data_IF_491989399009
#
_entry.id   IF_491989399009
#
_cell.length_a   1.000
_cell.length_b   1.000
_cell.length_c   1.000
_cell.angle_alpha   90.00
_cell.angle_beta   90.00
_cell.angle_gamma   90.00
#
_symmetry.space_group_name_H-M   'P 1'
#
loop_
_entity.id
_entity.type
_entity.pdbx_description
1 polymer ?
#
# COMPACT_ATOMS: atom_id res chain seq x y z
N UNK A 1 31.42 -17.61 -14.32
CA UNK A 1 32.86 -17.47 -15.24
C UNK A 1 32.92 -17.79 -16.26
N UNK A 2 33.05 -18.82 -16.87
CA UNK A 2 32.94 -19.25 -18.63
C UNK A 2 31.82 -18.41 -19.21
N UNK A 3 30.37 -19.21 -18.60
CA UNK A 3 29.02 -18.12 -19.05
C UNK A 3 29.05 -17.14 -19.43
N UNK A 4 29.28 -15.95 -18.21
CA UNK A 4 29.10 -14.73 -18.30
C UNK A 4 30.11 -14.10 -19.35
N UNK A 5 30.90 -14.21 -19.82
CA UNK A 5 31.91 -13.95 -20.96
C UNK A 5 30.98 -14.30 -22.51
N UNK A 6 30.19 -15.17 -22.71
CA UNK A 6 29.25 -15.53 -23.68
C UNK A 6 28.14 -14.52 -23.97
N UNK A 7 27.38 -14.46 -22.70
CA UNK A 7 26.29 -13.71 -22.67
C UNK A 7 26.72 -12.13 -22.82
N UNK A 8 27.45 -11.42 -22.29
CA UNK A 8 27.86 -10.38 -22.95
C UNK A 8 28.22 -10.11 -24.03
N UNK A 9 29.17 -11.35 -24.89
CA UNK A 9 29.14 -10.81 -26.11
C UNK A 9 27.77 -11.28 -26.96
N UNK A 10 26.86 -12.22 -26.68
CA UNK A 10 25.69 -11.80 -27.18
C UNK A 10 24.58 -10.81 -27.12
N UNK A 11 24.71 -10.92 -25.94
CA UNK A 11 23.85 -9.08 -25.92
C UNK A 11 24.46 -7.54 -26.18
N UNK A 12 25.94 -7.94 -26.11
CA UNK A 12 26.68 -6.75 -27.66
C UNK A 12 26.66 -7.27 -28.97
N UNK A 13 26.25 -8.22 -29.69
CA UNK A 13 25.75 -8.38 -31.02
C UNK A 13 24.51 -8.02 -31.37
N UNK A 14 23.62 -8.78 -30.56
CA UNK A 14 21.93 -7.98 -30.79
C UNK A 14 21.72 -6.69 -30.45
N UNK A 15 22.63 -5.49 -29.65
CA UNK A 15 22.67 -4.22 -29.43
C UNK A 15 23.57 -3.89 -30.59
N UNK A 16 24.74 -4.40 -31.33
CA UNK A 16 25.09 -4.19 -32.65
C UNK A 16 24.24 -4.17 -34.02
N UNK A 17 23.13 -5.14 -34.02
CA UNK A 17 22.23 -5.06 -35.02
C UNK A 17 21.44 -3.82 -35.00
N UNK A 18 20.68 -3.48 -33.75
CA UNK A 18 20.07 -2.28 -33.66
C UNK A 18 20.29 -0.83 -33.73
N UNK A 19 22.01 -0.79 -34.05
CA UNK A 19 22.89 0.19 -34.37
C UNK A 19 22.61 0.75 -35.78
N UNK A 20 22.12 2.20 -35.98
CA UNK A 20 21.60 2.15 -37.42
C UNK A 20 23.30 2.61 -38.16
N UNK A 21 23.07 1.21 -39.38
CA UNK A 21 23.70 0.87 -40.63
C UNK A 21 23.02 1.94 -41.82
N UNK A 22 24.20 2.48 -42.36
CA UNK A 22 24.05 3.59 -43.63
C UNK A 22 22.74 2.27 -44.18
N UNK A 23 22.08 3.28 -44.55
CA UNK A 23 20.65 2.68 -45.33
C UNK A 23 19.66 1.86 -45.31
N UNK A 24 20.29 0.99 -43.92
CA UNK A 24 19.25 -0.11 -43.93
C UNK A 24 18.41 0.13 -42.43
N UNK A 25 17.36 -0.05 -42.27
CA UNK A 25 16.23 -0.02 -41.18
C UNK A 25 16.93 -1.46 -40.27
N UNK A 26 16.54 -1.06 -39.05
CA UNK A 26 17.58 -2.74 -38.61
C UNK A 26 16.42 -3.59 -38.06
N UNK A 27 16.08 -4.58 -38.18
CA UNK A 27 15.15 -5.31 -37.87
C UNK A 27 14.77 -5.67 -36.05
N UNK A 28 13.72 -4.69 -35.71
CA UNK A 28 13.67 -4.42 -34.29
C UNK A 28 12.96 -5.47 -33.83
N UNK A 29 12.36 -6.30 -33.98
CA UNK A 29 11.29 -7.43 -33.94
C UNK A 29 11.89 -8.64 -33.61
N UNK A 30 13.12 -8.38 -34.99
CA UNK A 30 13.75 -9.80 -34.58
C UNK A 30 14.88 -9.39 -33.17
N UNK A 31 15.58 -8.68 -33.40
CA UNK A 31 16.25 -8.35 -31.92
C UNK A 31 15.34 -8.13 -30.28
N UNK A 32 14.47 -7.92 -30.21
CA UNK A 32 12.87 -8.18 -29.63
C UNK A 32 13.36 -9.73 -28.83
N UNK A 33 12.55 -10.70 -30.21
CA UNK A 33 13.18 -12.09 -29.77
C UNK A 33 14.23 -12.85 -29.27
N UNK A 34 15.22 -11.89 -29.88
CA UNK A 34 16.61 -12.66 -29.37
C UNK A 34 16.98 -12.13 -28.03
N UNK A 35 16.62 -10.43 -27.48
CA UNK A 35 16.65 -10.75 -25.97
C UNK A 35 15.94 -11.06 -25.10
N UNK A 36 14.41 -11.69 -25.86
CA UNK A 36 13.73 -12.54 -24.66
C UNK A 36 14.11 -14.00 -25.01
N UNK A 37 14.79 -14.65 -25.74
CA UNK A 37 15.43 -15.78 -25.65
C UNK A 37 16.48 -15.90 -24.82
N UNK A 38 17.66 -14.79 -24.40
CA UNK A 38 18.60 -14.25 -23.95
C UNK A 38 18.31 -13.91 -22.09
N UNK A 39 16.96 -13.65 -21.94
CA UNK A 39 16.46 -13.22 -20.45
C UNK A 39 15.80 -14.58 -20.16
N UNK A 40 15.04 -15.82 -21.04
CA UNK A 40 14.74 -16.95 -21.03
C UNK A 40 15.75 -17.76 -20.23
N UNK A 41 16.92 -18.01 -20.90
CA UNK A 41 18.34 -18.61 -20.84
C UNK A 41 18.99 -17.81 -19.30
N UNK A 42 19.07 -16.23 -18.99
CA UNK A 42 20.08 -15.64 -17.86
C UNK A 42 18.65 -16.35 -16.46
N UNK A 43 17.63 -16.45 -16.84
CA UNK A 43 16.17 -16.69 -15.73
C UNK A 43 16.57 -18.17 -15.40
N UNK A 44 17.01 -19.18 -15.83
CA UNK A 44 17.49 -20.52 -15.56
C UNK A 44 18.97 -20.32 -15.43
N UNK A 45 20.00 -19.77 -15.32
CA UNK A 45 20.76 -19.65 -14.18
C UNK A 45 21.34 -18.91 -13.70
N UNK A 46 20.07 -17.98 -12.99
CA UNK A 46 19.62 -17.76 -11.77
C UNK A 46 20.28 -16.15 -11.65
N UNK A 47 21.04 -15.94 -13.18
CA UNK A 47 21.19 -14.31 -13.39
C UNK A 47 20.32 -13.48 -13.41
N UNK A 48 19.95 -13.41 -12.50
CA UNK A 48 18.40 -12.34 -12.32
C UNK A 48 18.53 -10.91 -12.96
N UNK A 49 19.61 -9.99 -12.44
CA UNK A 49 20.30 -8.52 -13.07
C UNK A 49 20.17 -8.82 -14.65
N UNK A 50 20.71 -9.30 -15.05
CA UNK A 50 20.78 -9.42 -16.21
C UNK A 50 19.84 -10.47 -16.95
N UNK A 51 18.95 -10.66 -16.83
CA UNK A 51 17.82 -11.06 -17.47
C UNK A 51 16.94 -9.86 -17.21
N UNK A 52 17.02 -9.15 -16.31
CA UNK A 52 16.30 -7.72 -16.00
C UNK A 52 16.34 -7.22 -17.19
N UNK A 53 18.01 -6.42 -17.37
CA UNK A 53 18.45 -5.92 -18.39
C UNK A 53 18.30 -6.10 -20.09
N UNK A 54 17.93 -7.84 -20.54
CA UNK A 54 17.20 -7.92 -21.47
C UNK A 54 16.03 -7.81 -21.92
N UNK A 55 15.28 -7.92 -20.98
CA UNK A 55 13.87 -7.52 -20.32
C UNK A 55 13.96 -5.99 -20.66
N UNK A 56 14.38 -5.38 -19.94
CA UNK A 56 14.79 -3.71 -20.80
C UNK A 56 15.26 -3.42 -22.23
N UNK A 57 16.12 -3.80 -22.43
CA UNK A 57 16.22 -3.47 -23.85
C UNK A 57 15.46 -4.46 -25.43
N UNK A 58 14.38 -5.51 -24.19
CA UNK A 58 12.57 -5.87 -25.60
C UNK A 58 12.12 -5.05 -25.52
N UNK A 59 11.44 -4.00 -24.27
CA UNK A 59 11.02 -2.94 -24.05
C UNK A 59 10.91 -1.53 -24.78
N UNK A 60 12.29 -1.17 -24.70
CA UNK A 60 12.66 -0.39 -26.02
C UNK A 60 12.62 -0.69 -27.77
N UNK A 61 13.27 -2.28 -27.33
CA UNK A 61 12.85 -2.65 -28.99
C UNK A 61 11.02 -2.05 -29.37
N UNK A 62 10.33 -2.89 -28.63
CA UNK A 62 8.48 -2.79 -28.92
C UNK A 62 8.25 -1.11 -28.50
N UNK A 63 9.12 -0.26 -27.78
CA UNK A 63 8.34 0.90 -27.68
C UNK A 63 8.77 1.79 -29.45
N UNK A 64 9.75 0.88 -30.00
CA UNK A 64 9.89 1.79 -31.42
C UNK A 64 9.24 1.10 -32.18
N UNK A 65 8.97 -0.38 -32.33
CA UNK A 65 7.65 -0.73 -32.96
C UNK A 65 6.61 -0.30 -32.52
N UNK A 66 6.06 0.70 -31.61
CA UNK A 66 4.55 1.33 -31.51
C UNK A 66 4.16 0.18 -30.59
N UNK A 67 4.30 -1.02 -30.11
CA UNK A 67 3.66 -1.91 -29.56
C UNK A 67 3.43 -1.82 -27.99
N UNK A 68 2.80 -0.95 -27.58
CA UNK A 68 2.49 -0.39 -26.15
C UNK A 68 1.96 -1.87 -25.22
N UNK A 69 1.00 -2.59 -25.57
CA UNK A 69 1.30 -3.80 -25.04
C UNK A 69 2.44 -4.52 -24.35
N UNK A 70 2.94 -4.65 -25.47
CA UNK A 70 4.35 -6.13 -25.31
C UNK A 70 5.28 -4.78 -24.78
N UNK A 71 5.49 -3.51 -24.68
CA UNK A 71 6.36 -2.97 -24.18
C UNK A 71 6.23 -2.65 -22.24
N UNK A 72 5.03 -2.55 -21.91
CA UNK A 72 4.12 -2.66 -20.88
C UNK A 72 4.50 -3.68 -20.23
N UNK A 73 4.27 -4.98 -20.73
CA UNK A 73 4.59 -6.21 -20.48
C UNK A 73 6.08 -6.73 -20.01
N UNK A 74 7.07 -6.24 -21.00
CA UNK A 74 8.47 -6.41 -21.06
C UNK A 74 9.09 -5.51 -19.68
N UNK A 75 8.74 -4.13 -19.85
CA UNK A 75 8.47 -3.46 -18.28
C UNK A 75 8.58 -3.75 -17.37
N UNK A 76 7.28 -4.17 -16.83
CA UNK A 76 6.69 -5.47 -15.91
C UNK A 76 7.32 -6.59 -15.30
N UNK A 77 7.89 -7.23 -16.21
CA UNK A 77 8.95 -8.49 -16.36
C UNK A 77 10.05 -8.60 -16.11
N UNK A 78 10.58 -6.67 -16.26
CA UNK A 78 12.15 -6.35 -15.94
C UNK A 78 12.43 -5.62 -14.42
N UNK A 79 10.77 -4.86 -14.54
CA UNK A 79 10.64 -4.49 -13.00
C UNK A 79 10.64 -5.75 -12.14
N UNK A 80 10.12 -6.78 -11.87
CA UNK A 80 9.84 -7.77 -11.01
C UNK A 80 11.04 -8.35 -10.92
N UNK A 81 12.07 -9.01 -12.09
CA UNK A 81 13.56 -9.25 -12.28
C UNK A 81 14.04 -8.55 -11.46
N UNK A 82 14.19 -7.21 -11.26
CA UNK A 82 15.34 -6.35 -10.40
C UNK A 82 14.59 -6.19 -9.09
N UNK A 83 13.33 -6.43 -8.67
CA UNK A 83 12.94 -6.51 -7.23
C UNK A 83 13.35 -7.92 -6.69
N UNK A 84 13.30 -9.13 -7.56
CA UNK A 84 13.44 -10.25 -7.06
C UNK A 84 15.53 -10.59 -6.64
N UNK A 85 16.03 -9.77 -7.36
CA UNK A 85 17.66 -9.50 -7.23
C UNK A 85 17.44 -8.90 -6.09
N UNK A 86 16.77 -7.38 -5.54
CA UNK A 86 17.01 -6.79 -4.08
C UNK A 86 16.93 -7.91 -3.52
N UNK A 87 15.38 -8.31 -3.25
CA UNK A 87 14.99 -9.57 -2.37
C UNK A 87 15.83 -10.42 -1.68
N UNK A 88 17.14 -10.93 -3.08
CA UNK A 88 18.06 -12.05 -2.75
C UNK A 88 19.08 -11.01 -2.38
N UNK A 89 19.46 -10.02 -2.75
CA UNK A 89 20.45 -9.38 -1.30
C UNK A 89 19.99 -8.62 -0.29
N UNK A 90 19.30 -8.69 -0.17
CA UNK A 90 19.09 -8.07 1.04
C UNK A 90 18.89 -9.74 2.25
N UNK A 91 18.36 -10.55 1.90
CA UNK A 91 18.44 -11.95 2.08
C UNK A 91 19.59 -12.31 2.78
N UNK A 92 20.49 -11.97 1.69
CA UNK A 92 22.02 -12.27 2.02
C UNK A 92 22.99 -10.82 2.71
N UNK A 93 21.86 -10.33 3.38
CA UNK A 93 22.12 -8.99 4.18
C UNK A 93 23.67 -8.47 3.65
N UNK A 94 23.60 -8.43 2.15
CA UNK A 94 24.54 -7.99 1.25
C UNK A 94 24.92 -6.43 1.46
N UNK A 95 25.66 -5.11 1.94
CA UNK A 95 25.47 -3.87 1.99
C UNK A 95 25.55 -3.52 0.21
N UNK A 96 24.00 -3.13 -0.34
CA UNK A 96 23.81 -2.96 -1.94
C UNK A 96 23.57 -1.43 -1.45
N UNK A 97 23.70 -0.57 -2.53
CA UNK A 97 23.42 0.80 -2.82
C UNK A 97 22.13 0.94 -3.59
N UNK A 98 20.94 0.23 -3.51
CA UNK A 98 19.60 0.00 -4.02
C UNK A 98 19.54 0.33 -5.13
N UNK A 99 20.65 -0.17 -5.98
CA UNK A 99 20.41 0.09 -7.60
C UNK A 99 19.44 -0.84 -8.03
N UNK A 100 19.47 -2.06 -7.68
CA UNK A 100 18.09 -2.65 -8.26
C UNK A 100 16.91 -2.44 -8.36
N UNK A 101 16.98 -1.64 -7.14
CA UNK A 101 15.46 -1.05 -6.34
C UNK A 101 15.11 -0.23 -7.16
N UNK A 102 15.99 1.00 -7.40
CA UNK A 102 15.76 2.04 -8.19
C UNK A 102 15.63 1.71 -9.49
N UNK A 103 16.12 0.43 -10.35
CA UNK A 103 15.62 0.06 -11.70
C UNK A 103 14.72 -0.31 -11.45
N UNK A 104 14.00 -0.67 -10.43
CA UNK A 104 12.80 -1.30 -10.54
C UNK A 104 11.41 -0.45 -10.39
N UNK A 105 11.94 0.95 -9.44
CA UNK A 105 11.19 1.93 -9.55
C UNK A 105 10.85 2.49 -10.44
N UNK A 106 12.00 2.96 -11.72
CA UNK A 106 12.02 3.46 -13.06
C UNK A 106 11.00 2.45 -13.56
N UNK A 107 11.15 1.58 -13.97
CA UNK A 107 10.71 0.27 -14.49
C UNK A 107 9.51 0.38 -14.19
N UNK A 108 8.73 0.19 -13.03
CA UNK A 108 7.27 0.09 -12.89
C UNK A 108 6.68 1.61 -12.88
N UNK A 109 7.32 3.09 -13.05
CA UNK A 109 6.58 4.14 -13.75
C UNK A 109 6.97 4.15 -14.75
N UNK A 110 7.48 3.74 -15.55
CA UNK A 110 7.16 3.34 -16.94
C UNK A 110 6.12 2.77 -17.91
N UNK A 111 5.89 1.91 -16.85
CA UNK A 111 5.18 0.13 -17.48
C UNK A 111 3.81 1.28 -16.86
N UNK A 112 3.35 1.86 -15.76
CA UNK A 112 2.29 2.89 -15.51
C UNK A 112 2.24 4.36 -16.01
N UNK A 113 3.39 4.49 -16.55
CA UNK A 113 2.51 5.90 -17.90
C UNK A 113 2.38 4.77 -18.98
N UNK A 114 2.29 3.58 -19.57
CA UNK A 114 2.29 2.90 -20.78
C UNK A 114 0.70 2.75 -20.69
N UNK A 115 0.37 2.01 -19.53
CA UNK A 115 -0.88 1.55 -19.10
C UNK A 115 -1.84 3.09 -19.03
N UNK A 116 -1.27 4.11 -18.36
CA UNK A 116 -2.60 5.19 -18.28
C UNK A 116 -2.56 5.85 -20.05
N UNK A 117 -1.21 5.87 -20.94
CA UNK A 117 -2.18 5.87 -22.16
C UNK A 117 -2.74 5.08 -23.02
N UNK A 118 -2.89 3.83 -22.52
CA UNK A 118 -3.57 2.72 -22.96
C UNK A 118 -5.32 2.73 -22.69
N UNK A 119 -5.46 3.69 -21.65
CA UNK A 119 -6.68 3.74 -21.04
C UNK A 119 -7.36 2.56 -20.26
N UNK A 120 -6.02 2.26 -19.64
CA UNK A 120 -6.07 0.59 -18.39
C UNK A 120 -5.67 1.26 -17.17
N UNK A 121 -7.00 2.02 -16.02
CA UNK A 121 -5.89 2.56 -14.97
C UNK A 121 -6.31 1.39 -14.26
N UNK A 122 -7.02 0.39 -14.14
CA UNK A 122 -6.86 -0.96 -12.96
C UNK A 122 -5.76 -1.78 -13.14
N UNK A 123 -4.77 -1.70 -14.74
CA UNK A 123 -3.80 -2.24 -14.94
C UNK A 123 -2.61 -1.44 -14.12
N UNK A 124 -2.58 -0.25 -14.22
CA UNK A 124 -1.63 0.95 -13.54
C UNK A 124 -1.64 0.88 -12.13
N UNK A 125 -3.23 0.55 -11.89
CA UNK A 125 -3.52 0.67 -10.27
C UNK A 125 -2.76 -0.42 -9.70
N UNK A 126 -2.75 -2.03 -10.04
CA UNK A 126 -2.73 -3.02 -9.88
C UNK A 126 -0.94 -3.29 -9.93
N UNK A 127 -0.19 -2.25 -10.53
CA UNK A 127 1.16 -2.75 -10.68
C UNK A 127 1.59 -1.54 -9.07
N UNK A 128 1.04 -0.28 -9.13
CA UNK A 128 1.30 0.94 -7.95
C UNK A 128 0.72 0.03 -6.47
N UNK A 129 -0.08 -0.88 -6.62
CA UNK A 129 -0.08 -2.26 -5.36
C UNK A 129 1.13 -2.82 -5.13
N UNK A 130 1.30 -3.59 -6.33
CA UNK A 130 2.79 -4.71 -6.42
C UNK A 130 3.77 -3.95 -5.91
N UNK A 131 4.08 -2.69 -6.31
CA UNK A 131 5.37 -2.06 -5.94
C UNK A 131 5.44 -1.76 -4.23
N UNK A 132 4.03 -1.36 -4.07
CA UNK A 132 4.06 -0.43 -2.55
C UNK A 132 3.76 -1.50 -1.82
N UNK A 133 3.77 -3.03 -1.62
CA UNK A 133 3.30 -4.31 -1.02
C UNK A 133 4.66 -4.92 -1.30
N UNK A 134 5.52 -4.90 -2.50
CA UNK A 134 7.12 -5.09 -2.09
C UNK A 134 8.18 -3.75 -1.26
N UNK A 135 7.67 -2.60 -1.53
CA UNK A 135 8.28 -2.04 -0.35
C UNK A 135 8.05 -1.55 0.80
N UNK A 136 6.76 -2.32 1.07
CA UNK A 136 6.29 -2.39 2.72
C UNK A 136 7.20 -4.04 3.22
N UNK A 137 7.14 -4.75 2.50
CA UNK A 137 8.44 -5.86 2.88
C UNK A 137 9.65 -5.39 2.70
N UNK A 138 9.76 -4.27 2.15
CA UNK A 138 11.21 -3.78 2.48
C UNK A 138 11.75 -3.34 3.61
N UNK A 139 10.53 -2.91 4.60
CA UNK A 139 10.64 -2.01 5.61
C UNK A 139 11.12 -0.91 5.17
N UNK A 140 10.55 -0.19 4.15
CA UNK A 140 10.28 0.78 3.57
C UNK A 140 9.07 1.84 3.41
N UNK A 141 7.85 1.62 4.52
CA UNK A 141 6.76 2.08 4.41
C UNK A 141 6.56 3.44 4.14
N UNK A 142 7.36 4.59 4.52
CA UNK A 142 7.21 5.93 3.91
C UNK A 142 7.08 6.55 2.42
N UNK A 143 7.81 5.04 1.53
CA UNK A 143 7.50 5.50 0.12
C UNK A 143 6.49 4.59 -0.28
N UNK A 144 6.04 3.34 0.40
CA UNK A 144 5.46 2.54 0.11
C UNK A 144 3.32 3.74 -0.06
N UNK A 145 3.76 4.63 0.55
CA UNK A 145 2.54 5.60 0.90
C UNK A 145 2.10 5.96 0.15
N UNK A 146 3.09 6.83 -1.01
CA UNK A 146 2.74 7.47 -2.71
C UNK A 146 2.50 6.81 -3.22
N UNK A 147 2.65 5.31 -3.45
CA UNK A 147 2.45 4.34 -4.40
C UNK A 147 0.82 3.94 -4.12
N UNK A 148 0.26 4.14 -2.75
CA UNK A 148 -0.95 3.20 -2.40
C UNK A 148 -1.45 4.40 -2.63
N UNK A 149 -1.30 5.43 -2.31
CA UNK A 149 -2.21 6.68 -2.93
C UNK A 149 -1.96 6.88 -3.99
N UNK A 150 -1.82 6.79 -5.14
CA UNK A 150 -1.27 6.67 -6.76
C UNK A 150 -2.46 5.28 -7.13
N UNK A 151 -2.64 4.76 -6.93
CA UNK A 151 -3.30 3.13 -6.62
C UNK A 151 -4.65 3.30 -6.59
N UNK A 152 -4.94 3.92 -5.47
CA UNK A 152 -6.75 4.93 -4.69
C UNK A 152 -7.00 5.65 -6.04
N UNK A 153 -6.08 6.43 -6.03
CA UNK A 153 -6.96 7.25 -6.95
C UNK A 153 -7.17 7.20 -8.64
N UNK A 154 -6.14 6.03 -9.29
CA UNK A 154 -6.65 5.22 -10.56
C UNK A 154 -8.08 4.29 -10.29
N UNK A 155 -7.99 3.76 -9.22
CA UNK A 155 -9.43 2.62 -8.91
C UNK A 155 -10.45 3.68 -8.47
N UNK A 156 -11.12 5.00 -8.59
CA UNK A 156 -11.72 5.59 -8.71
C UNK A 156 -13.08 5.22 -9.08
N UNK A 157 -13.07 4.00 -10.23
CA UNK A 157 -14.68 3.24 -10.24
C UNK A 157 -14.53 2.14 -9.97
N UNK A 158 -13.72 1.68 -9.26
CA UNK A 158 -13.78 0.32 -8.22
C UNK A 158 -13.55 0.85 -6.58
N UNK A 159 -14.72 1.40 -6.30
CA UNK A 159 -14.75 2.14 -4.69
C UNK A 159 -14.03 1.08 -3.62
N UNK A 160 -14.42 -1.06 -3.76
CA UNK A 160 -13.97 -1.07 -2.80
C UNK A 160 -12.51 -1.43 -2.89
N UNK A 161 -11.45 -1.82 -3.96
CA UNK A 161 -10.44 -1.41 -4.17
C UNK A 161 -9.90 -0.34 -3.83
N UNK A 162 -9.81 0.94 -4.04
CA UNK A 162 -9.46 1.91 -3.33
C UNK A 162 -9.53 2.36 -1.84
N UNK A 163 -11.00 1.52 -1.29
CA UNK A 163 -10.78 1.58 -0.15
C UNK A 163 -9.86 0.77 0.67
N UNK A 164 -9.51 -0.42 -0.34
CA UNK A 164 -8.75 -1.40 0.23
C UNK A 164 -6.86 -0.85 0.17
N UNK A 165 -6.78 -0.22 -0.81
CA UNK A 165 -5.58 0.33 -0.69
C UNK A 165 -5.42 2.05 0.16
N UNK A 166 -6.13 2.15 0.05
CA UNK A 166 -6.72 3.04 1.46
C UNK A 166 -6.13 2.59 2.97
N UNK A 167 -6.92 1.50 3.35
CA UNK A 167 -6.50 0.76 4.15
C UNK A 167 -4.57 0.39 4.32
N UNK A 168 -4.44 -0.36 3.37
CA UNK A 168 -3.09 -0.22 2.81
C UNK A 168 -2.06 0.91 3.57
N UNK A 169 -2.65 2.74 3.13
CA UNK A 169 -1.72 3.57 3.41
C UNK A 169 -1.98 3.57 5.01
N UNK A 170 -3.32 3.25 5.61
CA UNK A 170 -3.25 3.95 7.08
C UNK A 170 -2.26 2.63 7.68
N UNK A 171 -2.29 1.65 7.42
CA UNK A 171 -1.31 0.34 7.94
C UNK A 171 0.01 1.20 7.66
N UNK A 172 0.45 1.57 6.47
CA UNK A 172 1.57 2.26 6.39
C UNK A 172 2.49 3.64 7.36
N UNK A 173 1.46 4.22 7.55
CA UNK A 173 1.54 5.57 8.57
C UNK A 173 1.48 5.22 9.94
N UNK A 174 0.45 4.35 9.94
CA UNK A 174 0.88 3.91 11.57
C UNK A 174 2.05 3.23 11.60
N UNK A 175 2.58 2.77 11.28
CA UNK A 175 3.97 2.27 10.96
C UNK A 175 4.96 3.15 11.63
N UNK A 176 5.06 4.15 10.14
CA UNK A 176 5.38 5.30 10.35
C UNK A 176 5.52 6.48 11.45
N UNK A 177 4.66 6.08 12.55
CA UNK A 177 4.04 7.03 13.63
C UNK A 177 3.85 8.25 12.81
N UNK A 178 2.94 8.12 11.22
CA UNK A 178 1.94 9.62 11.64
C UNK A 178 0.80 9.08 11.90
N UNK A 179 0.66 8.98 13.00
CA UNK A 179 -0.65 9.27 13.46
C UNK A 179 -2.26 10.58 13.18
N UNK A 180 -1.55 11.51 13.65
CA UNK A 180 -2.33 12.73 12.27
C UNK A 180 -2.65 12.36 10.90
N UNK A 181 -1.64 11.54 10.57
CA UNK A 181 -2.18 11.16 8.45
C UNK A 181 -3.14 10.05 8.72
N UNK A 182 -2.97 9.22 9.61
CA UNK A 182 -3.73 7.71 9.52
C UNK A 182 -5.29 8.21 10.22
N UNK A 183 -5.15 9.05 10.97
CA UNK A 183 -6.88 9.40 11.14
C UNK A 183 -7.51 10.28 9.86
N UNK A 184 -6.66 11.32 9.45
CA UNK A 184 -7.42 11.72 7.96
C UNK A 184 -7.53 10.60 7.23
N UNK A 185 -6.57 9.98 6.88
CA UNK A 185 -7.61 8.70 6.43
C UNK A 185 -8.38 8.20 6.41
N UNK A 186 -8.46 7.44 7.57
CA UNK A 186 -9.92 6.59 8.17
C UNK A 186 -11.27 7.75 7.89
N UNK A 187 -10.83 8.90 8.10
CA UNK A 187 -12.01 9.59 8.29
C UNK A 187 -12.62 9.54 6.57
N UNK A 188 -11.38 9.96 5.61
CA UNK A 188 -11.79 10.02 4.18
C UNK A 188 -12.59 8.41 3.52
N UNK A 189 -11.56 7.35 4.43
CA UNK A 189 -12.46 5.83 3.90
C UNK A 189 -13.87 6.16 4.53
N UNK A 190 -14.04 6.40 5.57
CA UNK A 190 -15.65 6.21 6.14
C UNK A 190 -16.36 7.24 5.21
N UNK A 191 -15.92 8.47 5.08
CA UNK A 191 -16.48 9.28 4.04
C UNK A 191 -16.63 8.74 2.52
N UNK A 192 -15.84 7.70 2.31
CA UNK A 192 -15.76 7.09 1.02
C UNK A 192 -17.14 6.21 0.94
N UNK A 193 -17.11 5.62 1.75
CA UNK A 193 -17.94 4.38 2.26
C UNK A 193 -19.74 5.06 2.36
N UNK A 194 -19.58 6.08 2.95
CA UNK A 194 -20.84 6.80 3.22
C UNK A 194 -21.63 7.49 2.06
N UNK A 195 -20.32 7.86 0.61
CA UNK A 195 -21.12 8.12 -0.31
C UNK A 195 -21.24 7.10 -1.49
N UNK A 196 -20.67 5.95 -1.51
CA UNK A 196 -20.78 5.01 -2.56
C UNK A 196 -20.84 3.86 -2.15
N UNK A 197 -21.34 3.59 -0.87
CA UNK A 197 -21.53 2.17 -0.10
C UNK A 197 -23.19 2.30 -0.65
N UNK A 198 -23.72 1.24 -0.75
CA UNK A 198 -24.88 0.44 -1.02
C UNK A 198 -25.47 0.91 0.12
N UNK A 199 -26.55 2.33 0.12
CA UNK A 199 -27.65 2.67 1.26
C UNK A 199 -28.90 2.01 0.95
N UNK A 200 -29.74 1.16 2.11
CA UNK A 200 -31.14 1.26 1.70
C UNK A 200 -31.62 2.22 1.94
N UNK A 201 -32.98 2.51 1.22
CA UNK A 201 -33.93 3.64 1.36
C UNK A 201 -34.72 3.74 3.14
N UNK A 202 -33.88 4.63 3.60
CA UNK A 202 -34.56 5.13 5.09
C UNK A 202 -33.54 4.74 6.31
N UNK A 203 -32.14 3.89 5.43
CA UNK A 203 -31.22 3.58 6.71
C UNK A 203 -29.84 4.51 5.82
N UNK A 204 -29.07 5.07 6.81
CA UNK A 204 -27.66 5.82 6.20
C UNK A 204 -26.49 5.21 6.71
N UNK A 205 -26.83 3.54 6.42
CA UNK A 205 -25.74 2.59 7.00
C UNK A 205 -25.06 1.59 5.93
N UNK A 206 -23.92 1.86 5.60
CA UNK A 206 -23.54 0.96 4.20
C UNK A 206 -23.72 -0.45 4.44
N UNK A 207 -24.14 -1.18 3.39
CA UNK A 207 -24.68 -2.58 3.49
C UNK A 207 -23.29 -3.68 2.71
N UNK A 208 -22.88 -4.95 3.73
CA UNK A 208 -22.18 -5.91 2.97
C UNK A 208 -20.66 -5.22 3.01
N UNK A 209 -19.79 -5.86 2.71
CA UNK A 209 -18.20 -5.71 2.78
C UNK A 209 -17.78 -4.06 3.07
N UNK A 210 -18.66 -2.52 2.89
CA UNK A 210 -18.50 -1.65 3.17
C UNK A 210 -18.57 -1.68 5.03
N UNK A 211 -19.21 -2.37 5.17
CA UNK A 211 -19.68 -2.69 6.88
C UNK A 211 -18.70 -3.04 7.45
N UNK A 212 -17.57 -3.65 7.08
CA UNK A 212 -16.74 -4.24 7.88
C UNK A 212 -15.51 -3.28 7.79
N UNK A 213 -15.43 -2.25 6.56
CA UNK A 213 -14.50 -1.19 6.29
C UNK A 213 -14.92 -0.25 7.49
N UNK A 214 -16.21 0.01 7.43
CA UNK A 214 -16.89 1.34 8.42
C UNK A 214 -16.44 0.36 9.74
N UNK A 215 -16.53 -0.85 10.53
CA UNK A 215 -15.96 -1.52 11.34
C UNK A 215 -14.99 -0.97 11.89
N UNK A 216 -13.67 -1.67 10.41
CA UNK A 216 -12.20 -1.22 11.29
C UNK A 216 -11.77 0.02 11.15
N UNK A 217 -12.71 1.23 10.64
CA UNK A 217 -12.00 2.51 10.75
C UNK A 217 -12.31 3.13 11.57
N UNK A 218 -13.84 2.62 12.52
CA UNK A 218 -14.09 3.71 13.55
C UNK A 218 -13.64 3.12 14.98
N UNK A 219 -13.07 1.36 15.33
CA UNK A 219 -12.37 1.20 15.79
C UNK A 219 -11.20 1.73 15.55
N UNK A 220 -10.19 1.80 14.76
CA UNK A 220 -8.89 2.54 14.19
C UNK A 220 -8.83 4.29 15.01
N UNK A 221 -9.98 5.62 14.34
CA UNK A 221 -10.61 5.90 14.88
C UNK A 221 -10.61 6.56 16.34
N UNK A 222 -11.07 5.59 16.68
CA UNK A 222 -11.33 5.87 18.70
C UNK A 222 -10.24 5.44 18.55
N UNK A 223 -9.44 4.43 18.95
CA UNK A 223 -7.96 4.62 19.58
C UNK A 223 -6.92 5.36 19.04
N UNK A 224 -7.36 5.81 17.95
CA UNK A 224 -6.30 7.38 17.56
C UNK A 224 -6.74 8.93 18.41
N UNK A 225 -8.03 9.02 18.12
CA UNK A 225 -8.49 10.11 19.34
C UNK A 225 -7.73 9.76 20.24
N UNK A 226 -8.04 8.55 21.12
CA UNK A 226 -7.35 8.52 22.83
C UNK A 226 -5.88 8.43 22.38
N UNK A 227 -5.42 7.89 21.45
CA UNK A 227 -3.83 8.49 21.45
C UNK A 227 -3.45 10.28 21.41
N UNK A 228 -4.04 10.57 20.52
CA UNK A 228 -3.14 11.38 20.05
C UNK A 228 -4.18 12.85 21.03
N UNK A 229 -5.19 13.13 21.48
CA UNK A 229 -5.92 13.94 22.29
C UNK A 229 -5.89 14.79 22.03
N UNK A 230 -6.54 15.28 20.38
CA UNK A 230 -6.15 16.65 19.78
C UNK A 230 -6.99 17.84 20.40
N UNK A 231 -6.47 19.01 20.81
CA UNK A 231 -7.31 19.95 21.42
C UNK A 231 -8.41 20.34 20.80
N UNK A 232 -9.47 20.95 21.09
CA UNK A 232 -10.46 21.05 20.57
C UNK A 232 -11.14 22.18 19.27
N UNK A 233 -9.74 22.70 18.86
CA UNK A 233 -9.52 23.93 17.94
C UNK A 233 -9.07 23.06 16.26
N UNK A 234 -8.86 21.77 16.86
CA UNK A 234 -7.90 20.99 15.79
C UNK A 234 -8.69 19.89 15.53
N UNK A 235 -10.19 19.64 15.96
CA UNK A 235 -10.91 18.69 16.25
C UNK A 235 -12.33 18.61 15.12
N UNK A 236 -11.65 17.58 13.70
CA UNK A 236 -12.99 17.80 12.72
C UNK A 236 -14.49 17.56 13.18
N UNK A 237 -15.78 18.08 12.58
CA UNK A 237 -16.59 17.69 13.21
C UNK A 237 -17.07 16.25 13.41
N UNK A 238 -16.11 15.48 12.30
CA UNK A 238 -16.75 13.79 12.14
C UNK A 238 -15.52 13.71 13.87
N UNK A 239 -14.55 13.83 13.98
CA UNK A 239 -14.10 13.44 14.94
C UNK A 239 -15.18 13.45 16.48
N UNK A 240 -15.92 14.59 16.55
CA UNK A 240 -16.47 15.32 17.51
C UNK A 240 -17.60 14.13 17.56
N UNK A 241 -18.44 14.13 16.94
CA UNK A 241 -19.54 13.07 16.62
C UNK A 241 -19.22 11.64 17.32
N UNK A 242 -18.12 11.37 17.24
CA UNK A 242 -17.29 10.06 17.47
C UNK A 242 -17.21 9.93 19.02
N UNK A 243 -16.26 10.87 19.56
CA UNK A 243 -16.20 11.16 20.95
C UNK A 243 -17.81 11.29 21.47
N UNK A 244 -18.10 12.06 21.03
CA UNK A 244 -20.04 12.28 21.83
C UNK A 244 -20.62 10.71 21.82
N UNK A 245 -20.59 9.81 20.32
CA UNK A 245 -20.87 8.66 20.35
C UNK A 245 -20.81 7.66 21.34
N UNK A 246 -18.96 7.67 21.88
CA UNK A 246 -18.52 7.00 23.25
C UNK A 246 -18.75 7.52 24.15
N UNK A 247 -18.98 8.93 24.48
CA UNK A 247 -19.15 9.52 25.60
C UNK A 247 -20.50 9.30 26.45
N UNK A 248 -20.47 9.37 28.00
CA UNK A 248 -20.94 9.01 28.70
C UNK A 248 -22.65 9.69 28.50
N UNK A 249 -22.77 11.07 28.10
CA UNK A 249 -23.93 11.34 27.72
C UNK A 249 -25.01 10.72 26.62
N UNK A 250 -24.39 9.61 25.92
CA UNK A 250 -24.95 8.73 24.77
C UNK A 250 -25.77 7.33 25.60
N UNK A 251 -26.17 7.45 26.29
CA UNK A 251 -27.12 6.18 27.05
C UNK A 251 -28.64 6.08 26.90
N UNK A 252 -28.75 6.89 25.17
CA UNK A 252 -29.61 6.65 24.21
C UNK A 252 -30.11 5.06 23.61
N UNK A 253 -30.85 3.80 23.60
CA UNK A 253 -30.85 2.92 23.24
C UNK A 253 -31.22 3.13 21.62
N UNK A 254 -31.30 4.16 21.24
CA UNK A 254 -31.41 4.03 19.82
C UNK A 254 -30.01 4.57 19.01
N UNK A 255 -29.29 4.97 19.65
CA UNK A 255 -27.92 5.40 19.36
C UNK A 255 -27.04 4.25 19.65
N UNK A 256 -27.21 2.63 19.10
CA UNK A 256 -26.89 1.89 18.67
C UNK A 256 -26.38 1.94 17.14
N UNK A 257 -24.74 1.75 17.26
CA UNK A 257 -24.33 1.64 16.08
C UNK A 257 -24.41 0.35 15.31
N UNK A 258 -24.83 0.40 14.49
CA UNK A 258 -25.55 -1.00 14.11
C UNK A 258 -24.54 -2.09 12.92
N UNK A 259 -23.35 -0.97 13.21
CA UNK A 259 -22.02 -1.73 12.13
C UNK A 259 -21.24 -2.45 13.52
N UNK A 260 -21.35 -2.44 14.53
CA UNK A 260 -20.46 -2.86 15.25
C UNK A 260 -20.89 -4.21 16.35
N UNK A 261 -20.16 -5.36 16.74
CA UNK A 261 -20.76 -6.22 17.88
C UNK A 261 -20.94 -5.42 19.11
N UNK A 262 -22.11 -5.74 20.04
CA UNK A 262 -22.25 -4.68 20.99
C UNK A 262 -21.47 -4.87 22.24
N UNK A 263 -20.85 -6.15 21.83
CA UNK A 263 -19.62 -6.23 23.10
C UNK A 263 -18.37 -5.11 22.51
N UNK A 264 -18.14 -5.35 21.18
CA UNK A 264 -17.02 -4.50 21.22
C UNK A 264 -17.41 -3.35 21.27
N UNK A 265 -18.73 -2.82 21.28
CA UNK A 265 -18.71 -1.16 20.85
C UNK A 265 -19.15 -1.01 22.58
N UNK A 266 -19.44 -1.31 23.73
CA UNK A 266 -19.40 -1.37 25.37
C UNK A 266 -18.03 -1.18 25.70
N UNK A 267 -17.14 -2.23 25.06
CA UNK A 267 -15.60 -2.06 25.99
C UNK A 267 -14.99 -1.20 24.96
N UNK A 268 -15.28 -0.59 24.09
CA UNK A 268 -14.78 0.19 23.38
C UNK A 268 -15.19 1.73 24.17
N UNK A 269 -16.74 1.98 24.72
CA UNK A 269 -16.87 2.95 25.16
C UNK A 269 -16.33 2.90 26.97
N UNK A 270 -16.12 1.58 27.33
CA UNK A 270 -15.46 2.06 28.72
C UNK A 270 -13.43 2.00 28.74
N UNK A 271 -13.13 1.91 27.11
CA UNK A 271 -11.89 2.26 27.10
C UNK A 271 -11.60 3.59 26.90
N UNK A 272 -12.85 5.04 26.69
CA UNK A 272 -12.69 5.89 26.40
C UNK A 272 -12.69 6.61 27.34
N UNK A 273 -13.96 6.45 28.72
CA UNK A 273 -14.05 6.32 29.82
C UNK A 273 -12.90 6.77 30.92
N UNK A 274 -12.36 4.68 30.70
CA UNK A 274 -10.79 4.83 31.25
C UNK A 274 -9.81 5.62 30.95
N UNK A 275 -9.82 6.18 29.43
CA UNK A 275 -8.84 7.19 29.10
C UNK A 275 -9.11 8.72 30.19
N UNK A 276 -10.42 9.21 29.77
CA UNK A 276 -10.82 10.16 30.38
C UNK A 276 -10.75 10.78 31.93
N UNK A 277 -10.77 9.38 32.93
CA UNK A 277 -10.91 9.20 34.26
C UNK A 277 -9.17 9.05 34.67
N UNK A 278 -8.32 8.73 33.35
CA UNK A 278 -6.96 8.30 33.60
C UNK A 278 -7.10 6.79 34.72
N UNK A 279 -7.96 6.48 34.72
CA UNK A 279 -7.37 4.77 35.14
C UNK A 279 -6.57 3.96 34.25
N UNK A 280 -5.63 3.80 35.13
CA UNK A 280 -4.66 2.72 34.38
C UNK A 280 -4.89 1.28 34.84
N UNK A 281 -5.46 0.76 36.11
CA UNK A 281 -5.51 -0.24 36.24
C UNK A 281 -7.16 -1.21 35.15
N UNK A 282 -7.81 0.05 35.07
CA UNK A 282 -9.13 -0.49 34.11
C UNK A 282 -8.64 -0.76 32.33
N UNK A 283 -8.05 0.21 32.21
CA UNK A 283 -7.61 0.00 30.79
C UNK A 283 -6.40 -0.67 30.84
N UNK A 284 -5.38 -1.67 31.84
CA UNK A 284 -5.05 -2.84 31.52
C UNK A 284 -6.02 -4.29 31.67
N UNK A 285 -7.53 -4.01 32.37
CA UNK A 285 -7.72 -4.90 32.06
C UNK A 285 -8.32 -5.01 31.30
N UNK A 286 -9.05 -3.90 30.63
CA UNK A 286 -9.49 -3.69 29.33
C UNK A 286 -8.80 -4.26 27.72
N UNK A 287 -7.25 -4.20 28.06
CA UNK A 287 -6.86 -4.26 26.98
C UNK A 287 -6.49 -5.64 26.76
N UNK A 288 -6.77 -6.60 28.17
CA UNK A 288 -7.02 -7.99 28.05
C UNK A 288 -8.13 -8.50 27.27
N UNK A 289 -8.99 -8.06 27.91
CA UNK A 289 -10.26 -8.22 27.05
C UNK A 289 -10.83 -8.18 25.71
N UNK A 290 -9.67 -6.66 25.14
CA UNK A 290 -10.24 -6.40 23.55
C UNK A 290 -9.44 -7.20 22.76
N UNK A 291 -8.50 -7.62 23.35
CA UNK A 291 -7.22 -8.16 22.05
C UNK A 291 -7.82 -8.97 21.53
N UNK A 292 -8.82 -10.55 21.24
CA UNK A 292 -9.33 -11.09 20.61
C UNK A 292 -10.31 -10.62 19.51
N UNK A 293 -10.60 -9.39 20.15
CA UNK A 293 -11.47 -8.96 19.38
C UNK A 293 -10.78 -7.87 18.24
N UNK A 294 -9.71 -7.29 18.27
CA UNK A 294 -8.65 -6.16 17.86
C UNK A 294 -7.87 -7.32 16.80
N UNK A 295 -8.13 -6.30 15.46
CA UNK A 295 -6.71 -6.77 14.41
C UNK A 295 -5.52 -6.38 15.04
N UNK A 296 -4.62 -6.93 15.21
CA UNK A 296 -2.93 -6.78 15.23
C UNK A 296 -2.52 -5.04 15.33
N UNK A 297 -2.79 -5.29 14.04
CA UNK A 297 -2.28 -3.04 14.28
C UNK A 297 -3.22 -2.46 15.30
N UNK A 298 -4.72 -3.02 15.27
CA UNK A 298 -6.12 -2.18 16.86
C UNK A 298 -5.41 -2.48 17.86
N UNK A 299 -4.45 -3.69 18.00
CA UNK A 299 -3.47 -4.13 19.48
C UNK A 299 -2.85 -3.53 19.69
N UNK A 300 -2.03 -2.96 18.45
CA UNK A 300 -0.60 -2.04 18.41
C UNK A 300 -0.68 -0.53 19.14
N UNK A 301 -2.26 0.05 18.39
CA UNK A 301 -2.48 1.39 19.04
C UNK A 301 -3.11 1.35 20.34
N UNK A 302 -4.08 0.43 20.36
CA UNK A 302 -4.79 0.27 21.91
C UNK A 302 -3.23 -0.19 23.07
N UNK A 303 -2.10 -0.63 22.72
CA UNK A 303 -0.73 -0.95 23.85
C UNK A 303 -0.21 0.44 23.93
N UNK A 304 -0.44 1.62 22.33
CA UNK A 304 0.60 2.60 22.37
C UNK A 304 -0.45 3.55 23.47
N UNK A 305 -2.23 3.38 23.24
CA UNK A 305 -2.18 4.26 24.32
C UNK A 305 -2.26 3.80 25.93
N UNK A 306 -2.03 2.45 26.16
CA UNK A 306 -1.83 2.45 27.50
C UNK A 306 -0.37 2.73 28.16
N UNK A 307 0.73 2.26 27.10
CA UNK A 307 1.96 3.23 27.52
C UNK A 307 1.98 4.65 28.13
N UNK A 308 1.30 5.19 26.86
CA UNK A 308 1.47 6.61 27.30
C UNK A 308 0.62 7.08 28.48
N UNK A 309 -0.41 6.51 28.56
CA UNK A 309 -1.28 6.66 30.34
C UNK A 309 -0.13 6.57 31.09
N UNK A 310 0.56 5.35 31.25
CA UNK A 310 1.15 4.62 32.15
C UNK A 310 2.97 5.99 32.53
N UNK A 311 2.93 5.74 31.13
CA UNK A 311 4.43 6.70 31.07
C UNK A 311 3.92 8.08 30.21
N UNK A 312 3.52 9.37 30.85
CA UNK A 312 3.65 10.25 29.25
C UNK A 312 5.23 10.81 28.94
N UNK A 313 5.05 9.94 27.48
CA UNK A 313 6.89 9.47 27.01
C UNK A 313 6.66 11.56 26.52
N UNK A 314 5.97 12.08 26.17
CA UNK A 314 6.30 13.74 25.14
C UNK A 314 6.31 12.91 23.62
N UNK A 315 6.28 11.95 23.41
CA UNK A 315 6.64 11.42 21.70
C UNK A 315 5.28 11.03 21.39
N UNK A 316 4.14 11.61 21.85
CA UNK A 316 2.96 11.74 21.05
C UNK A 316 3.07 12.87 19.64
N UNK A 317 3.95 13.00 19.17
CA UNK A 317 4.63 13.83 18.29
C UNK A 317 5.46 13.72 17.38
#
# INVERSE_FOLDING_TARGET
MAAEGDFLARYRAVSNKLKKRFLRKPNVAEASEQFGQLAKELKQQDCLQYAAFCNLAMARCEQTLFNAPGEALALTDAARLFLSSEKENRALQAPGFDEHLQAALNCYSFAIKVHIEMNQPVMAASLCLELGNALKEMNRPGEAIVHFQRAAELQTQTPIEALLSMGEIATCKIITRDYDGALSVFTEMQLMCQERGLQLPGINTPVGAFLDIVAKCEISRVLLLMLLEPPPQKLLPEHAQTLERYAWESFDPHSQVTFLPENVFLLLQSVVMACQEKDTESLKSLQTELWPFLTAEQNHLLHLVVQERITPSGQGI
#
